data_IF_920798978912
#
_entry.id   IF_920798978912
#
_cell.length_a   1.000
_cell.length_b   1.000
_cell.length_c   1.000
_cell.angle_alpha   90.00
_cell.angle_beta   90.00
_cell.angle_gamma   90.00
#
_symmetry.space_group_name_H-M   'P 1'
#
loop_
_entity.id
_entity.type
_entity.pdbx_description
1 polymer ?
#
# COMPACT_ATOMS: atom_id res chain seq x y z
N UNK A 1 22.10 8.67 -15.43
CA UNK A 1 20.91 9.87 -16.31
C UNK A 1 19.67 8.82 -16.60
N UNK A 2 18.39 9.54 -16.32
CA UNK A 2 17.13 9.02 -16.80
C UNK A 2 17.50 8.96 -18.06
N UNK A 3 16.99 8.00 -19.40
CA UNK A 3 16.60 8.30 -20.52
C UNK A 3 15.54 7.70 -21.16
N UNK A 4 15.04 8.43 -22.04
CA UNK A 4 13.44 7.92 -22.33
C UNK A 4 12.75 8.05 -21.59
N UNK A 5 12.50 8.63 -20.86
CA UNK A 5 11.00 8.73 -19.87
C UNK A 5 10.49 9.65 -20.15
N UNK A 6 8.87 8.74 -20.59
CA UNK A 6 7.84 9.76 -21.13
C UNK A 6 6.55 8.97 -19.96
N UNK A 7 5.38 9.97 -20.00
CA UNK A 7 4.07 9.39 -19.48
C UNK A 7 3.53 8.43 -19.97
N UNK A 8 3.11 7.34 -18.77
CA UNK A 8 1.88 6.23 -19.18
C UNK A 8 1.29 6.59 -20.37
N UNK A 9 0.98 5.57 -21.29
CA UNK A 9 0.29 5.57 -22.78
C UNK A 9 -1.01 5.44 -22.33
N UNK A 10 -1.96 6.76 -23.06
CA UNK A 10 -2.96 7.48 -22.65
C UNK A 10 -4.41 6.17 -22.94
N UNK A 11 -3.99 5.01 -23.98
CA UNK A 11 -4.55 3.67 -24.00
C UNK A 11 -4.23 3.30 -22.49
N UNK A 12 -3.36 3.00 -21.95
CA UNK A 12 -3.51 2.54 -20.71
C UNK A 12 -3.99 3.28 -19.01
N UNK A 13 -4.05 4.41 -19.35
CA UNK A 13 -4.75 5.44 -18.32
C UNK A 13 -5.79 5.85 -18.54
N UNK A 14 -6.56 5.25 -17.37
CA UNK A 14 -8.46 6.00 -17.30
C UNK A 14 -8.53 6.22 -16.07
N UNK A 15 -9.56 7.53 -15.78
CA UNK A 15 -9.81 8.34 -15.52
C UNK A 15 -11.17 8.16 -14.88
N UNK A 16 -11.14 7.82 -13.74
CA UNK A 16 -12.64 7.38 -13.12
C UNK A 16 -13.70 8.12 -12.96
N UNK A 17 -13.18 9.43 -13.21
CA UNK A 17 -14.42 10.98 -13.35
C UNK A 17 -14.42 10.99 -15.15
N UNK A 18 -13.99 10.17 -15.94
CA UNK A 18 -14.38 10.00 -17.24
C UNK A 18 -15.34 8.99 -17.58
N UNK A 19 -15.63 8.24 -16.39
CA UNK A 19 -16.64 7.46 -17.13
C UNK A 19 -18.31 7.92 -16.52
N UNK A 20 -18.88 7.12 -17.36
CA UNK A 20 -20.60 7.79 -17.21
C UNK A 20 -21.00 6.58 -15.88
N UNK A 21 -21.90 7.23 -15.38
CA UNK A 21 -22.78 6.10 -14.42
C UNK A 21 -23.12 5.00 -14.04
N UNK A 22 -23.27 5.16 -15.19
CA UNK A 22 -24.08 3.62 -15.98
C UNK A 22 -22.37 2.52 -16.33
N UNK A 23 -21.96 3.09 -16.75
CA UNK A 23 -20.20 1.83 -16.16
C UNK A 23 -19.90 1.91 -15.15
N UNK A 24 -19.66 2.95 -14.06
CA UNK A 24 -19.42 2.68 -12.93
C UNK A 24 -20.27 2.05 -12.09
N UNK A 25 -21.73 1.96 -12.39
CA UNK A 25 -22.55 0.90 -11.77
C UNK A 25 -21.80 -0.55 -12.24
N UNK A 26 -22.14 -0.80 -13.51
CA UNK A 26 -21.52 -2.23 -14.06
C UNK A 26 -19.90 -2.59 -13.21
N UNK A 27 -18.85 -1.47 -13.51
CA UNK A 27 -17.74 -2.26 -12.73
C UNK A 27 -18.25 -2.25 -11.70
N UNK A 28 -19.09 -1.71 -10.52
CA UNK A 28 -19.50 -1.88 -9.50
C UNK A 28 -20.02 -3.33 -8.95
N UNK A 29 -20.83 -3.49 -9.79
CA UNK A 29 -21.32 -4.59 -9.84
C UNK A 29 -20.58 -6.04 -10.33
N UNK A 30 -19.77 -6.38 -11.09
CA UNK A 30 -18.19 -7.17 -11.48
C UNK A 30 -17.75 -7.33 -10.20
N UNK A 31 -17.35 -6.18 -9.37
CA UNK A 31 -16.38 -5.87 -8.25
C UNK A 31 -17.24 -6.85 -7.31
N UNK A 32 -18.85 -6.63 -7.18
CA UNK A 32 -19.29 -7.12 -6.22
C UNK A 32 -19.66 -8.35 -6.28
N UNK A 33 -19.76 -8.95 -7.52
CA UNK A 33 -19.72 -10.34 -8.05
C UNK A 33 -18.58 -10.82 -7.77
N UNK A 34 -17.28 -10.66 -8.05
CA UNK A 34 -16.47 -10.90 -7.29
C UNK A 34 -16.07 -11.75 -6.22
N UNK A 35 -16.94 -10.88 -5.03
CA UNK A 35 -17.00 -11.42 -4.12
C UNK A 35 -18.20 -12.21 -3.67
N UNK A 36 -19.49 -12.18 -4.22
CA UNK A 36 -20.24 -13.52 -3.96
C UNK A 36 -19.85 -14.54 -4.80
N UNK A 37 -19.02 -14.51 -5.09
CA UNK A 37 -18.02 -15.78 -5.77
C UNK A 37 -17.37 -16.49 -5.02
N UNK A 38 -16.42 -16.04 -3.95
CA UNK A 38 -15.58 -16.17 -3.61
C UNK A 38 -13.87 -15.90 -4.19
N UNK A 39 -13.89 -14.95 -4.77
CA UNK A 39 -12.93 -15.08 -5.80
C UNK A 39 -12.09 -13.60 -5.48
N UNK A 40 -12.20 -12.97 -4.24
CA UNK A 40 -11.37 -12.17 -3.92
C UNK A 40 -10.79 -12.01 -3.21
N UNK A 41 -9.41 -11.77 -2.94
CA UNK A 41 -8.80 -11.15 -1.68
C UNK A 41 -8.17 -9.95 -1.45
N UNK A 42 -8.05 -9.32 -0.23
CA UNK A 42 -7.55 -8.21 -0.19
C UNK A 42 -6.11 -7.78 1.15
N UNK A 43 -5.38 -7.22 0.08
CA UNK A 43 -3.49 -7.13 1.30
C UNK A 43 -3.71 -6.08 1.50
N UNK A 44 -3.41 -6.30 2.74
CA UNK A 44 -2.77 -4.37 3.84
C UNK A 44 -1.34 -4.98 3.70
N UNK A 45 -0.67 -4.10 3.45
CA UNK A 45 0.63 -3.89 3.86
C UNK A 45 1.24 -3.02 5.16
N UNK A 46 0.99 -4.37 6.09
CA UNK A 46 1.40 -3.30 7.74
C UNK A 46 2.71 -3.43 8.05
N UNK A 47 3.49 -3.44 7.59
CA UNK A 47 5.25 -4.08 8.05
C UNK A 47 5.67 -2.81 8.80
N UNK A 48 5.20 -1.60 8.15
CA UNK A 48 5.67 -0.10 9.03
C UNK A 48 5.51 0.07 10.15
N UNK A 49 6.13 0.25 11.13
CA UNK A 49 5.90 0.74 12.77
C UNK A 49 5.64 2.76 12.41
N UNK A 50 5.43 3.28 13.45
CA UNK A 50 4.57 4.44 13.36
C UNK A 50 6.20 5.92 13.79
N UNK A 51 7.17 5.04 13.51
CA UNK A 51 8.12 5.79 14.26
C UNK A 51 8.50 7.24 13.81
N UNK A 52 7.57 7.36 12.92
CA UNK A 52 7.57 9.12 12.57
C UNK A 52 7.00 10.23 13.15
N UNK A 53 6.03 9.17 13.53
CA UNK A 53 4.87 9.70 14.86
C UNK A 53 5.07 9.96 16.06
N UNK A 54 6.21 9.14 16.38
CA UNK A 54 6.91 9.13 17.67
C UNK A 54 6.31 7.58 18.39
N UNK A 55 5.31 7.12 17.46
CA UNK A 55 4.92 5.90 18.14
C UNK A 55 5.83 4.65 18.31
N UNK A 56 5.72 3.73 18.78
CA UNK A 56 6.33 2.12 18.80
C UNK A 56 5.38 1.45 18.52
N UNK A 57 4.06 1.58 17.82
CA UNK A 57 3.15 0.84 17.66
C UNK A 57 2.86 0.85 15.74
N UNK A 58 2.66 -0.56 15.18
CA UNK A 58 2.50 -0.30 14.22
C UNK A 58 1.29 0.71 14.04
N UNK A 59 1.20 1.18 12.36
CA UNK A 59 0.73 2.32 12.01
C UNK A 59 -0.62 1.67 11.62
N UNK A 60 -0.55 0.87 11.38
CA UNK A 60 -2.27 -0.14 11.51
C UNK A 60 -3.53 -0.12 12.60
N UNK A 61 -2.72 0.07 13.60
CA UNK A 61 -3.38 0.38 14.61
C UNK A 61 -3.62 1.31 16.08
N UNK A 62 -2.49 2.57 15.83
CA UNK A 62 -2.89 3.88 16.20
C UNK A 62 -4.16 4.20 16.34
N UNK A 63 -4.86 4.91 17.46
CA UNK A 63 -5.70 5.48 17.49
C UNK A 63 -5.79 6.35 16.81
N UNK A 64 -7.03 7.03 16.07
CA UNK A 64 -7.11 7.62 15.29
C UNK A 64 -7.94 8.97 15.71
N UNK A 65 -8.99 8.59 17.21
CA UNK A 65 -9.74 10.02 17.25
C UNK A 65 -10.73 10.49 16.40
N UNK A 66 -11.19 9.57 15.50
CA UNK A 66 -12.46 9.36 14.45
C UNK A 66 -13.51 10.40 15.15
N UNK A 67 -13.74 10.18 16.27
CA UNK A 67 -15.02 10.21 17.15
C UNK A 67 -16.24 9.62 17.15
N UNK A 68 -15.82 8.54 16.26
CA UNK A 68 -16.72 7.42 16.08
C UNK A 68 -17.18 6.30 17.49
N UNK A 69 -16.95 6.42 18.43
CA UNK A 69 -17.25 5.72 19.36
C UNK A 69 -16.87 4.83 19.65
N UNK A 70 -16.12 4.51 18.71
CA UNK A 70 -15.01 2.71 18.68
C UNK A 70 -14.15 2.64 20.00
N UNK A 71 -14.06 2.00 20.64
CA UNK A 71 -13.22 1.02 21.30
C UNK A 71 -11.91 0.64 20.23
N UNK A 72 -11.05 0.86 19.84
CA UNK A 72 -10.10 0.40 18.73
C UNK A 72 -10.48 0.97 17.50
N UNK A 73 -10.74 2.48 17.19
CA UNK A 73 -10.85 3.40 16.30
C UNK A 73 -9.06 3.80 15.75
N UNK A 74 -9.06 2.76 14.55
CA UNK A 74 -7.94 2.62 13.90
C UNK A 74 -7.71 2.06 12.36
N UNK A 75 -6.60 2.05 11.98
CA UNK A 75 -7.18 2.06 9.98
C UNK A 75 -7.33 0.68 10.14
N UNK A 76 -6.59 -0.55 10.36
CA UNK A 76 -7.22 -1.91 10.51
C UNK A 76 -9.09 -1.99 10.52
N UNK A 77 -9.24 -1.16 12.20
CA UNK A 77 -10.50 -1.45 12.62
C UNK A 77 -11.55 -0.68 10.90
N UNK A 78 -11.70 0.51 10.58
CA UNK A 78 -11.62 1.29 9.38
C UNK A 78 -12.19 -0.05 8.01
N UNK A 79 -11.26 -0.49 7.87
CA UNK A 79 -10.60 -1.46 6.99
C UNK A 79 -11.18 -2.72 7.16
N UNK A 80 -11.20 -2.87 8.38
CA UNK A 80 -12.41 -4.40 8.93
C UNK A 80 -13.50 -4.20 9.03
N UNK A 81 -14.03 -3.11 8.60
CA UNK A 81 -15.52 -2.82 8.90
C UNK A 81 -16.43 -2.46 7.21
N UNK A 82 -15.00 -2.04 6.58
CA UNK A 82 -15.73 -2.12 5.39
C UNK A 82 -15.93 -3.71 4.31
N UNK A 83 -14.75 -4.23 4.83
CA UNK A 83 -14.75 -6.16 4.25
C UNK A 83 -16.07 -6.46 4.93
N UNK A 84 -16.15 -6.39 6.06
CA UNK A 84 -17.21 -6.80 6.18
C UNK A 84 -18.90 -6.37 5.97
N UNK A 85 -18.75 -4.86 5.98
CA UNK A 85 -20.52 -4.70 5.07
C UNK A 85 -20.14 -5.10 3.69
N UNK A 86 -18.56 -4.78 3.15
CA UNK A 86 -18.80 -6.03 1.86
C UNK A 86 -19.14 -6.83 1.24
N UNK A 87 -18.96 -7.63 2.46
CA UNK A 87 -19.07 -9.43 2.21
C UNK A 87 -20.58 -9.28 2.47
N UNK A 88 -21.12 -9.02 3.48
CA UNK A 88 -22.80 -9.04 3.86
C UNK A 88 -23.55 -8.21 2.44
N UNK A 89 -22.96 -7.03 2.04
CA UNK A 89 -23.46 -6.44 0.37
C UNK A 89 -24.22 -7.86 -0.46
N UNK A 90 -22.75 -8.75 -0.73
CA UNK A 90 -21.99 -9.51 -1.72
C UNK A 90 -22.37 -11.23 -1.27
N UNK A 91 -23.21 -11.10 -0.19
CA UNK A 91 -23.67 -12.58 0.35
C UNK A 91 -22.31 -13.52 0.00
N UNK A 92 -21.44 -12.99 0.02
CA UNK A 92 -20.20 -13.66 0.04
C UNK A 92 -18.61 -13.32 1.02
N UNK A 93 -17.32 -13.79 0.08
CA UNK A 93 -16.51 -14.13 1.32
C UNK A 93 -15.69 -13.32 0.50
N UNK A 94 -14.51 -12.30 1.48
CA UNK A 94 -13.64 -11.92 1.27
C UNK A 94 -12.48 -12.65 1.96
N UNK A 95 -11.35 -13.18 1.44
CA UNK A 95 -9.89 -13.65 2.43
C UNK A 95 -8.97 -11.86 2.36
N UNK A 96 -8.72 -12.05 4.12
CA UNK A 96 -7.84 -10.66 4.14
C UNK A 96 -6.60 -11.08 4.69
N UNK A 97 -5.83 -10.88 3.61
CA UNK A 97 -4.64 -11.07 4.00
C UNK A 97 -3.69 -9.79 4.55
N UNK A 98 -2.94 -9.99 6.04
CA UNK A 98 -2.35 -8.72 6.60
C UNK A 98 -0.70 -9.18 6.39
N UNK A 99 0.33 -8.77 6.00
CA UNK A 99 1.66 -8.57 5.75
C UNK A 99 1.86 -7.81 6.49
N UNK A 100 2.67 -8.14 7.88
CA UNK A 100 3.87 -7.61 8.88
C UNK A 100 5.11 -7.62 9.12
N UNK A 101 5.74 -7.05 9.62
CA UNK A 101 7.60 -7.34 9.83
C UNK A 101 7.12 -8.05 11.47
N UNK A 102 8.29 -8.82 11.52
CA UNK A 102 9.01 -9.41 13.16
C UNK A 102 8.38 -8.14 14.47
N UNK A 103 9.02 -6.73 13.75
CA UNK A 103 8.56 -5.69 14.67
C UNK A 103 6.95 -5.39 14.68
N UNK A 104 6.11 -5.92 13.97
CA UNK A 104 4.48 -5.29 14.26
C UNK A 104 3.88 -6.43 13.90
N UNK A 105 4.00 -7.67 13.94
CA UNK A 105 3.29 -8.65 14.03
C UNK A 105 2.44 -9.10 15.23
N UNK A 106 2.94 -9.25 16.43
CA UNK A 106 2.56 -9.60 17.82
C UNK A 106 1.58 -8.51 18.18
N UNK A 107 1.70 -6.87 18.05
CA UNK A 107 0.68 -6.23 18.54
C UNK A 107 -0.40 -6.22 17.39
N UNK A 108 0.06 -6.56 15.91
CA UNK A 108 -1.46 -6.42 15.13
C UNK A 108 -1.86 -7.79 15.61
N UNK A 109 -2.05 -8.93 15.88
CA UNK A 109 -2.40 -9.90 16.38
C UNK A 109 -3.37 -9.70 17.13
N UNK A 110 -2.81 -9.05 18.03
CA UNK A 110 -3.46 -8.90 19.41
C UNK A 110 -4.54 -8.01 19.26
N UNK A 111 -4.17 -7.14 17.79
CA UNK A 111 -5.35 -5.86 17.59
C UNK A 111 -6.55 -6.45 16.59
N UNK A 112 -5.98 -7.21 15.76
CA UNK A 112 -6.74 -8.46 15.14
C UNK A 112 -7.76 -8.77 16.13
N UNK A 113 -7.46 -10.35 16.87
CA UNK A 113 -8.43 -10.86 17.99
C UNK A 113 -9.46 -10.09 18.94
N UNK A 114 -9.57 -8.58 18.91
CA UNK A 114 -10.34 -7.39 19.27
C UNK A 114 -11.29 -6.90 18.20
N UNK A 115 -10.66 -6.53 16.65
CA UNK A 115 -11.53 -6.05 15.61
C UNK A 115 -12.24 -7.16 14.69
N UNK A 116 -12.00 -7.92 14.67
CA UNK A 116 -12.72 -9.34 13.66
C UNK A 116 -13.71 -9.27 14.55
N UNK A 117 -13.91 -10.17 16.01
CA UNK A 117 -15.03 -9.96 16.78
C UNK A 117 -16.24 -8.52 16.84
N UNK A 118 -15.72 -7.68 16.72
CA UNK A 118 -16.16 -6.25 16.73
C UNK A 118 -16.96 -6.05 15.00
N UNK A 119 -16.53 -6.65 13.81
CA UNK A 119 -16.54 -6.35 12.81
C UNK A 119 -17.90 -7.87 12.41
N UNK A 120 -18.04 -8.56 12.96
CA UNK A 120 -18.08 -10.23 12.55
C UNK A 120 -16.90 -10.81 11.65
N UNK A 121 -16.28 -10.74 11.44
CA UNK A 121 -15.30 -11.14 10.77
C UNK A 121 -14.64 -12.35 11.63
N UNK A 122 -14.27 -13.53 10.82
CA UNK A 122 -13.74 -14.95 10.99
C UNK A 122 -11.84 -15.23 10.61
N UNK A 123 -11.33 -15.64 11.55
CA UNK A 123 -10.07 -16.05 11.65
C UNK A 123 -9.90 -16.79 10.71
N UNK A 124 -11.40 -17.37 9.92
CA UNK A 124 -10.83 -18.29 8.80
C UNK A 124 -10.66 -17.46 7.30
N UNK A 125 -10.83 -16.46 7.38
CA UNK A 125 -10.74 -15.70 6.35
C UNK A 125 -9.62 -14.83 6.50
N UNK A 126 -8.82 -14.94 7.43
CA UNK A 126 -7.94 -14.06 7.52
C UNK A 126 -6.68 -14.49 7.84
N UNK A 127 -5.48 -14.16 6.95
CA UNK A 127 -3.94 -14.55 6.51
C UNK A 127 -3.22 -13.64 7.55
N UNK A 128 -2.51 -13.53 8.27
CA UNK A 128 -1.38 -13.25 8.85
C UNK A 128 -0.32 -13.86 8.90
N UNK A 129 0.73 -13.14 7.34
CA UNK A 129 2.03 -13.52 7.57
C UNK A 129 3.21 -12.46 7.21
N UNK A 130 4.61 -12.84 7.39
CA UNK A 130 5.81 -12.02 8.30
C UNK A 130 6.56 -11.72 6.91
N UNK A 131 6.62 -10.38 6.47
CA UNK A 131 8.12 -10.39 5.49
C UNK A 131 9.03 -10.16 5.90
N UNK A 132 10.23 -10.64 4.91
CA UNK A 132 11.72 -11.05 5.50
C UNK A 132 12.24 -9.75 6.25
N UNK A 133 13.35 -9.81 6.14
CA UNK A 133 14.27 -8.73 6.90
C UNK A 133 15.71 -9.10 5.88
N UNK A 134 16.42 -7.84 5.70
CA UNK A 134 18.17 -7.71 5.07
C UNK A 134 18.30 -7.49 6.59
N UNK A 135 20.02 -8.06 6.26
CA UNK A 135 20.99 -6.90 7.23
C UNK A 135 21.31 -5.41 6.28
N UNK A 136 21.74 -4.63 7.37
CA UNK A 136 22.26 -3.68 7.25
C UNK A 136 23.68 -3.26 6.92
N UNK A 137 24.06 -3.02 6.35
CA UNK A 137 25.36 -2.85 5.84
C UNK A 137 25.98 -1.20 6.30
N UNK A 138 27.22 -1.16 6.57
CA UNK A 138 28.06 0.15 6.59
C UNK A 138 28.31 0.26 4.65
N UNK A 139 28.80 1.63 4.70
CA UNK A 139 29.49 1.66 3.28
C UNK A 139 30.60 0.62 2.51
N UNK A 140 31.13 0.04 3.26
CA UNK A 140 32.33 -0.49 2.51
C UNK A 140 31.69 -2.29 2.59
N UNK A 141 30.55 -2.19 2.91
CA UNK A 141 29.63 -3.50 2.17
C UNK A 141 29.74 -4.63 3.39
N UNK A 142 30.32 -4.34 5.06
CA UNK A 142 30.22 -5.18 6.13
C UNK A 142 28.92 -5.03 6.44
N UNK A 143 28.43 -6.00 7.35
CA UNK A 143 26.98 -6.66 7.87
C UNK A 143 27.27 -5.06 9.79
N UNK A 144 26.33 -3.87 9.32
CA UNK A 144 26.31 -3.56 10.83
C UNK A 144 26.15 -4.86 11.88
N UNK A 145 26.34 -4.65 13.28
CA UNK A 145 26.06 -5.47 13.90
C UNK A 145 25.10 -4.53 15.10
N UNK A 146 23.83 -5.19 15.71
CA UNK A 146 23.33 -5.20 17.03
C UNK A 146 23.65 -5.56 18.20
N UNK A 147 24.35 -6.77 18.40
CA UNK A 147 25.32 -7.57 19.18
C UNK A 147 26.50 -8.24 18.50
N UNK A 148 27.60 -8.67 19.57
CA UNK A 148 28.38 -9.43 18.54
C UNK A 148 28.11 -10.58 17.71
N UNK A 149 27.20 -11.13 17.41
CA UNK A 149 27.16 -12.06 16.56
C UNK A 149 25.18 -11.58 16.27
N UNK A 150 24.97 -10.86 16.24
CA UNK A 150 23.93 -10.05 15.49
C UNK A 150 23.81 -8.68 14.62
N UNK A 151 23.18 -9.07 13.50
CA UNK A 151 23.70 -8.20 12.60
C UNK A 151 21.85 -7.69 12.73
N UNK A 152 22.41 -5.58 12.59
CA UNK A 152 21.12 -5.11 12.49
C UNK A 152 20.69 -5.69 10.60
N UNK A 153 19.34 -5.86 11.46
CA UNK A 153 18.23 -6.15 10.41
C UNK A 153 17.28 -4.83 10.02
N UNK A 154 16.86 -4.98 9.03
CA UNK A 154 15.72 -3.74 8.55
C UNK A 154 14.26 -4.79 7.25
N UNK A 155 13.01 -4.83 7.45
CA UNK A 155 12.48 -5.19 6.99
C UNK A 155 12.57 -5.19 5.25
N UNK A 156 12.49 -6.25 4.44
CA UNK A 156 12.85 -5.95 2.68
C UNK A 156 12.65 -4.87 2.25
N UNK A 157 11.79 -4.19 2.19
CA UNK A 157 10.61 -2.89 1.50
C UNK A 157 9.42 -4.11 1.59
N UNK A 158 8.31 -2.85 0.60
CA UNK A 158 7.05 -3.52 0.13
C UNK A 158 6.95 -4.28 -1.18
N UNK A 159 7.99 -4.62 -1.39
CA UNK A 159 8.46 -5.86 -2.62
C UNK A 159 8.45 -6.98 -2.03
N UNK A 160 8.86 -6.99 -0.63
CA UNK A 160 9.16 -8.43 -0.09
C UNK A 160 7.51 -8.86 0.21
N UNK A 161 6.37 -8.32 0.04
CA UNK A 161 5.09 -9.44 -0.45
C UNK A 161 5.31 -10.63 -1.47
N UNK A 162 6.23 -10.23 -2.29
CA UNK A 162 6.23 -11.50 -3.19
C UNK A 162 6.82 -13.17 -2.91
N UNK A 163 8.14 -12.22 -1.93
CA UNK A 163 8.18 -13.66 -0.98
C UNK A 163 8.10 -14.39 0.15
N UNK A 164 6.92 -13.05 0.72
CA UNK A 164 6.60 -13.56 1.72
C UNK A 164 5.27 -14.41 1.74
N UNK A 165 4.35 -13.83 0.36
CA UNK A 165 3.11 -14.60 0.05
C UNK A 165 3.35 -16.06 -0.68
N UNK A 166 4.24 -16.29 -1.39
CA UNK A 166 4.66 -17.40 -1.75
C UNK A 166 3.88 -18.61 -1.57
N UNK A 167 4.69 -19.14 -0.24
CA UNK A 167 3.88 -19.94 0.73
C UNK A 167 2.57 -19.97 1.01
N UNK A 168 1.49 -19.13 0.74
CA UNK A 168 0.49 -19.30 0.41
C UNK A 168 -0.66 -19.10 -0.94
N UNK A 169 0.39 -19.11 -1.39
CA UNK A 169 -0.60 -19.28 -2.79
C UNK A 169 -1.15 -20.21 -3.36
N UNK A 170 -0.47 -21.88 -2.99
CA UNK A 170 -1.33 -22.95 -2.96
C UNK A 170 -2.94 -22.90 -2.37
N UNK A 171 -2.55 -23.14 -1.01
CA UNK A 171 -3.78 -22.09 -0.09
C UNK A 171 -4.87 -21.53 -1.05
N UNK A 172 -4.62 -20.42 -1.26
CA UNK A 172 -5.24 -18.97 -1.76
C UNK A 172 -6.31 -20.05 -2.89
N UNK A 173 -5.59 -20.53 -4.14
CA UNK A 173 -5.61 -21.03 -5.22
C UNK A 173 -6.48 -21.91 -4.69
N UNK A 174 -6.57 -22.87 -3.99
CA UNK A 174 -7.17 -24.33 -3.36
C UNK A 174 -8.69 -23.28 -2.78
N UNK A 175 -9.10 -22.38 -2.48
CA UNK A 175 -9.79 -21.43 -1.70
C UNK A 175 -10.60 -20.73 -3.05
N UNK A 176 -10.09 -21.09 -4.64
CA UNK A 176 -10.77 -20.28 -5.58
C UNK A 176 -10.05 -19.19 -5.74
N UNK A 177 -9.29 -18.24 -4.95
CA UNK A 177 -8.99 -16.88 -4.85
C UNK A 177 -8.34 -16.72 -6.64
N UNK A 178 -8.61 -15.90 -6.99
CA UNK A 178 -8.44 -15.18 -8.31
C UNK A 178 -7.84 -13.72 -8.58
N UNK A 179 -8.27 -12.78 -7.64
CA UNK A 179 -8.09 -11.11 -7.53
C UNK A 179 -7.59 -10.67 -6.02
N UNK A 180 -6.50 -10.16 -6.32
CA UNK A 180 -5.82 -9.47 -5.33
C UNK A 180 -6.37 -7.91 -5.32
N UNK A 181 -6.89 -6.85 -3.97
CA UNK A 181 -6.90 -5.47 -3.98
C UNK A 181 -5.57 -5.60 -2.76
N UNK A 182 -4.15 -5.24 -3.75
CA UNK A 182 -3.12 -4.82 -2.41
C UNK A 182 -3.11 -3.36 -2.22
N UNK A 183 -2.76 -3.26 -1.14
CA UNK A 183 -2.75 -1.55 -0.64
C UNK A 183 -2.16 -0.93 0.57
N UNK A 184 -1.23 -0.34 1.35
CA UNK A 184 -0.91 0.39 2.17
C UNK A 184 -1.74 0.90 3.10
N UNK A 185 -1.48 0.10 4.46
CA UNK A 185 -2.31 0.08 5.48
C UNK A 185 -2.65 1.99 5.85
N UNK A 186 -1.80 2.48 5.65
CA UNK A 186 -1.66 3.95 5.75
C UNK A 186 -2.67 5.42 5.26
N UNK A 187 -4.02 4.84 4.69
CA UNK A 187 -4.12 5.39 3.93
C UNK A 187 -5.41 5.30 4.63
N UNK A 188 -5.99 6.51 5.31
CA UNK A 188 -7.40 6.68 6.13
C UNK A 188 -8.94 6.36 5.06
N UNK A 189 -8.16 6.83 4.01
CA UNK A 189 -9.83 7.12 2.61
C UNK A 189 -9.45 5.56 1.76
N UNK A 190 -8.25 4.52 1.77
CA UNK A 190 -8.43 3.54 1.12
C UNK A 190 -9.95 2.76 1.34
N UNK A 191 -10.56 3.02 -0.03
CA UNK A 191 -11.35 2.18 -0.39
C UNK A 191 -11.02 0.55 0.19
N UNK A 192 -11.61 -0.18 0.74
CA UNK A 192 -11.25 -1.75 0.86
C UNK A 192 -12.42 -2.83 0.75
N UNK A 193 -12.82 -3.75 -0.05
CA UNK A 193 -11.90 -3.40 -1.26
C UNK A 193 -12.52 -2.49 -2.47
N UNK A 194 -11.75 -1.65 -3.22
CA UNK A 194 -12.55 -0.85 -4.02
C UNK A 194 -12.93 -1.62 -5.26
N UNK A 195 -14.66 -2.13 -5.15
CA UNK A 195 -15.21 -2.90 -6.20
C UNK A 195 -15.42 -1.90 -7.75
N UNK A 196 -15.17 -0.67 -7.75
CA UNK A 196 -14.86 -0.22 -8.87
C UNK A 196 -13.79 -0.62 -9.87
N UNK A 197 -12.43 -0.12 -9.22
CA UNK A 197 -11.33 -0.53 -9.72
C UNK A 197 -11.29 -2.08 -10.00
N UNK A 198 -11.33 -2.95 -8.96
CA UNK A 198 -11.60 -4.47 -9.26
C UNK A 198 -12.58 -4.86 -10.48
N UNK A 199 -13.78 -4.27 -10.19
CA UNK A 199 -14.11 -4.65 -11.41
C UNK A 199 -14.33 -4.09 -12.84
N UNK A 200 -13.85 -2.94 -13.29
CA UNK A 200 -13.03 -2.14 -14.09
C UNK A 200 -12.30 -3.45 -14.58
N UNK A 201 -11.18 -4.00 -13.72
CA UNK A 201 -9.76 -4.84 -14.07
C UNK A 201 -10.37 -6.24 -15.09
N UNK A 202 -11.30 -6.60 -13.76
CA UNK A 202 -11.88 -7.52 -14.16
C UNK A 202 -12.76 -7.41 -15.59
N UNK A 203 -12.91 -6.41 -16.07
CA UNK A 203 -13.62 -5.68 -17.24
C UNK A 203 -12.65 -5.80 -18.61
N UNK A 204 -11.96 -5.18 -17.95
CA UNK A 204 -10.27 -4.99 -18.93
C UNK A 204 -9.79 -6.06 -19.38
N UNK A 205 -9.50 -7.40 -18.50
CA UNK A 205 -8.72 -8.48 -18.30
C UNK A 205 -7.64 -8.22 -18.18
N UNK A 206 -7.79 -6.94 -17.43
CA UNK A 206 -6.08 -6.47 -16.65
C UNK A 206 -5.57 -7.44 -15.57
N UNK A 207 -4.31 -7.75 -15.85
CA UNK A 207 -3.31 -8.75 -14.78
C UNK A 207 -2.96 -7.76 -13.56
N UNK A 208 -2.83 -6.42 -13.96
CA UNK A 208 -2.17 -5.62 -12.42
C UNK A 208 -2.64 -4.30 -13.27
N UNK A 209 -3.21 -3.87 -11.85
CA UNK A 209 -4.26 -2.11 -12.04
C UNK A 209 -2.73 -1.38 -11.25
N UNK A 210 -2.37 -0.36 -11.20
CA UNK A 210 -1.99 0.74 -10.05
C UNK A 210 -3.16 1.68 -10.42
N UNK A 211 -3.60 1.95 -9.20
CA UNK A 211 -4.25 3.23 -8.55
C UNK A 211 -3.41 4.24 -8.26
N UNK A 212 -3.94 5.36 -9.17
CA UNK A 212 -3.09 6.83 -8.65
C UNK A 212 -4.34 8.11 -8.82
N UNK A 213 -3.51 8.73 -8.08
CA UNK A 213 -3.97 10.10 -7.97
C UNK A 213 -3.17 11.24 -9.03
N UNK A 214 -4.26 12.63 -9.38
CA UNK A 214 -3.28 13.34 -10.18
C UNK A 214 -2.08 14.11 -8.96
N UNK A 215 -1.11 13.93 -9.36
CA UNK A 215 0.29 14.80 -8.71
C UNK A 215 -0.36 16.34 -9.26
N UNK A 216 -0.49 17.59 -8.43
CA UNK A 216 -0.80 18.82 -8.46
C UNK A 216 0.70 19.32 -8.37
N UNK A 217 1.46 19.33 -7.32
CA UNK A 217 2.92 20.03 -6.88
C UNK A 217 3.75 19.14 -7.12
N UNK A 218 5.17 19.82 -7.87
CA UNK A 218 6.44 18.53 -8.23
C UNK A 218 7.02 18.66 -6.85
N UNK A 219 6.62 19.22 -5.98
CA UNK A 219 7.60 18.92 -4.72
C UNK A 219 6.66 17.64 -3.84
N UNK A 220 5.40 17.02 -4.24
CA UNK A 220 4.24 16.07 -3.33
C UNK A 220 5.52 14.81 -3.63
N UNK A 221 5.48 14.43 -2.49
CA UNK A 221 6.84 13.12 -2.29
C UNK A 221 5.74 11.68 -2.63
N UNK A 222 5.18 11.57 -3.63
CA UNK A 222 4.70 10.28 -4.00
C UNK A 222 5.63 10.08 -5.52
N UNK A 223 5.41 9.25 -5.10
CA UNK A 223 5.93 8.47 -6.75
C UNK A 223 5.42 8.21 -7.70
N UNK A 224 5.80 8.08 -9.48
CA UNK A 224 4.96 8.46 -10.55
C UNK A 224 4.96 7.20 -11.20
N UNK A 225 3.79 7.27 -11.65
CA UNK A 225 4.17 5.72 -13.02
C UNK A 225 4.26 6.59 -14.21
N UNK A 226 5.36 6.02 -14.97
CA UNK A 226 6.12 5.93 -16.10
C UNK A 226 6.31 5.17 -17.32
N UNK A 227 6.57 5.35 -18.42
CA UNK A 227 7.17 4.57 -19.55
C UNK A 227 8.87 4.63 -19.36
N UNK A 228 9.66 3.93 -19.29
CA UNK A 228 11.48 4.06 -19.09
C UNK A 228 12.05 3.06 -19.90
N UNK A 229 12.28 3.92 -21.47
CA UNK A 229 12.89 2.27 -22.43
C UNK A 229 11.83 1.50 -22.60
N UNK A 230 10.68 1.60 -22.64
CA UNK A 230 9.61 1.10 -23.24
C UNK A 230 9.28 -0.21 -22.17
N UNK A 231 9.64 0.54 -20.60
CA UNK A 231 8.97 -0.41 -20.16
C UNK A 231 8.18 0.13 -18.61
N UNK A 232 6.98 -0.41 -18.14
CA UNK A 232 6.36 0.14 -17.32
C UNK A 232 7.13 0.12 -15.76
N UNK A 233 7.05 1.52 -15.34
CA UNK A 233 8.23 1.92 -14.17
C UNK A 233 7.38 2.39 -13.33
N UNK A 234 7.67 2.70 -11.66
CA UNK A 234 7.38 3.75 -11.07
C UNK A 234 8.67 4.54 -10.72
N UNK A 235 8.79 5.68 -10.76
CA UNK A 235 10.01 6.47 -10.22
C UNK A 235 9.39 7.16 -9.04
N UNK A 236 10.28 6.73 -7.75
CA UNK A 236 10.18 7.82 -6.71
C UNK A 236 10.67 8.98 -6.82
N UNK A 237 9.76 9.34 -5.92
CA UNK A 237 10.07 11.20 -6.03
C UNK A 237 11.87 11.51 -5.43
N UNK A 238 12.32 10.47 -5.00
CA UNK A 238 14.03 10.79 -4.51
C UNK A 238 14.77 10.58 -5.41
N UNK A 239 14.02 9.70 -6.89
CA UNK A 239 14.84 9.44 -8.11
C UNK A 239 14.51 9.98 -9.24
N UNK A 240 13.80 10.94 -9.79
CA UNK A 240 13.59 12.24 -10.02
C UNK A 240 13.73 12.93 -10.32
N UNK A 241 14.87 14.08 -11.35
CA UNK A 241 15.26 15.25 -11.39
C UNK A 241 14.38 16.05 -11.41
N UNK A 242 14.73 17.59 -10.61
CA UNK A 242 13.98 18.24 -10.57
C UNK A 242 13.06 19.08 -12.03
N UNK A 243 13.93 19.06 -12.90
CA UNK A 243 13.38 19.77 -14.38
C UNK A 243 12.43 18.75 -14.73
N UNK A 244 12.25 17.31 -14.67
CA UNK A 244 11.32 16.31 -14.72
C UNK A 244 10.13 16.34 -14.28
N UNK A 245 10.40 16.79 -12.71
CA UNK A 245 9.55 16.55 -11.89
C UNK A 245 7.93 18.43 -11.65
N UNK A 246 9.22 19.19 -12.34
CA UNK A 246 8.67 20.69 -12.23
C UNK A 246 7.93 20.72 -13.98
N UNK A 247 8.45 19.74 -15.08
CA UNK A 247 7.63 19.72 -16.47
C UNK A 247 6.61 19.78 -16.34
N UNK A 248 5.57 20.61 -16.96
CA UNK A 248 4.24 20.94 -17.44
C UNK A 248 3.80 20.19 -18.72
N UNK A 249 2.25 19.62 -18.74
CA UNK A 249 1.82 19.23 -19.92
C UNK A 249 2.01 20.39 -21.04
N UNK A 250 2.36 20.17 -22.54
CA UNK A 250 2.53 20.98 -23.12
C UNK A 250 1.17 21.66 -23.90
N UNK A 251 0.03 20.71 -23.75
CA UNK A 251 -1.35 20.86 -24.00
C UNK A 251 -2.07 21.41 -22.83
N UNK A 252 -1.77 21.53 -21.52
CA UNK A 252 -2.24 21.55 -20.20
C UNK A 252 -1.18 22.09 -19.10
N UNK A 253 -0.85 23.69 -19.79
CA UNK A 253 -0.05 23.84 -19.23
C UNK A 253 0.17 24.07 -17.54
N UNK A 254 -1.12 24.18 -16.87
CA UNK A 254 -1.61 23.84 -15.43
C UNK A 254 -1.63 22.74 -14.79
N UNK A 255 -1.30 21.47 -15.81
CA UNK A 255 -0.96 20.18 -15.18
C UNK A 255 0.85 19.78 -15.32
N UNK A 256 1.10 18.62 -14.84
CA UNK A 256 2.43 18.03 -14.94
C UNK A 256 2.50 17.54 -16.00
N UNK A 257 3.35 16.76 -16.59
CA UNK A 257 3.88 16.53 -17.30
C UNK A 257 3.77 15.16 -16.87
N UNK A 258 4.31 14.36 -15.75
CA UNK A 258 4.17 13.49 -15.14
C UNK A 258 3.10 13.61 -14.02
N UNK A 259 2.00 13.00 -14.06
CA UNK A 259 1.23 13.71 -13.20
C UNK A 259 0.65 12.69 -12.05
N UNK A 260 0.69 11.05 -12.50
CA UNK A 260 0.57 9.64 -12.10
C UNK A 260 1.17 9.14 -11.48
N UNK A 261 0.34 10.17 -9.75
CA UNK A 261 0.71 9.99 -8.51
C UNK A 261 0.83 8.12 -7.71
N UNK A 262 1.21 7.51 -7.80
CA UNK A 262 1.77 6.28 -7.17
C UNK A 262 0.69 6.33 -5.57
N UNK A 263 -0.16 5.56 -5.36
CA UNK A 263 -1.25 5.65 -3.86
C UNK A 263 -0.50 4.46 -3.56
N UNK A 264 0.03 3.38 -3.70
CA UNK A 264 0.41 2.42 -3.33
C UNK A 264 -1.18 1.41 -3.47
N UNK A 265 -1.89 1.10 -4.35
CA UNK A 265 -3.05 1.10 -4.05
C UNK A 265 -3.40 -0.11 -5.64
N UNK A 266 -2.90 -1.64 -5.96
CA UNK A 266 -2.93 -1.98 -6.84
C UNK A 266 -3.61 -3.41 -6.73
N UNK A 267 -4.41 -3.25 -8.14
CA UNK A 267 -5.28 -5.01 -8.24
C UNK A 267 -4.22 -5.95 -9.36
N UNK A 268 -3.87 -7.03 -8.78
CA UNK A 268 -3.42 -8.23 -9.53
C UNK A 268 -4.14 -9.56 -9.58
N UNK A 269 -3.88 -10.19 -10.62
CA UNK A 269 -4.88 -11.56 -10.58
C UNK A 269 -3.39 -12.65 -9.87
N UNK A 270 -4.17 -13.36 -9.80
CA UNK A 270 -3.55 -14.78 -9.00
C UNK A 270 -2.13 -15.15 -10.46
N UNK A 271 -2.50 -14.80 -11.75
CA UNK A 271 -1.48 -15.49 -12.21
C UNK A 271 -0.28 -14.06 -12.19
N UNK A 272 -0.54 -12.87 -12.21
CA UNK A 272 0.36 -12.24 -12.39
C UNK A 272 1.55 -12.02 -10.65
N UNK A 273 0.95 -12.38 -9.77
CA UNK A 273 0.93 -12.33 -8.68
C UNK A 273 2.47 -13.47 -8.45
N UNK A 274 1.74 -14.96 -9.31
CA UNK A 274 2.96 -16.34 -9.03
C UNK A 274 4.10 -15.84 -9.75
N UNK A 275 3.60 -15.36 -11.20
CA UNK A 275 5.10 -14.76 -11.72
C UNK A 275 5.74 -13.71 -11.23
N UNK A 276 5.16 -12.73 -10.30
CA UNK A 276 5.93 -12.07 -9.68
C UNK A 276 6.90 -12.60 -8.71
N UNK A 277 6.35 -13.89 -7.80
CA UNK A 277 7.03 -14.43 -6.79
C UNK A 277 7.79 -14.72 -7.47
N UNK A 278 8.13 -15.56 -8.90
CA UNK A 278 8.87 -16.01 -9.53
C UNK A 278 9.93 -15.80 -9.81
N UNK A 279 9.67 -14.48 -10.43
CA UNK A 279 11.02 -13.69 -10.74
C UNK A 279 11.30 -12.57 -9.40
N UNK A 280 10.76 -13.05 -7.88
CA UNK A 280 11.39 -11.95 -7.69
C UNK A 280 12.91 -11.66 -7.13
N UNK A 281 13.76 -12.87 -7.57
CA UNK A 281 15.16 -12.41 -7.45
C UNK A 281 15.35 -11.45 -8.55
N UNK A 282 14.87 -11.35 -9.49
CA UNK A 282 15.19 -10.48 -10.82
C UNK A 282 15.35 -8.88 -10.43
N UNK A 283 13.86 -8.63 -9.28
CA UNK A 283 13.63 -7.56 -8.74
C UNK A 283 14.84 -6.52 -8.26
N UNK A 284 14.90 -5.54 -8.03
CA UNK A 284 16.21 -4.18 -7.87
C UNK A 284 15.84 -4.18 -6.00
N UNK A 285 17.42 -3.86 -5.68
CA UNK A 285 17.58 -3.59 -4.66
C UNK A 285 17.57 -1.86 -4.37
N UNK A 286 16.66 -1.09 -3.63
CA UNK A 286 17.06 0.28 -3.44
C UNK A 286 17.49 0.24 -2.15
N UNK A 287 19.03 1.41 -2.69
CA UNK A 287 19.43 1.96 -1.03
C UNK A 287 19.12 2.91 -0.72
N UNK A 288 19.06 3.17 0.88
CA UNK A 288 18.68 4.11 1.54
C UNK A 288 19.81 4.45 2.50
N UNK A 289 20.69 5.31 2.19
CA UNK A 289 21.50 6.06 3.70
C UNK A 289 20.58 6.53 4.61
N UNK A 290 21.51 6.43 5.76
CA UNK A 290 20.86 6.17 7.27
C UNK A 290 21.97 6.23 8.07
N UNK A 291 21.45 6.55 9.08
CA UNK A 291 22.19 6.59 10.75
C UNK A 291 21.13 5.47 11.34
N UNK A 292 22.41 4.39 11.42
CA UNK A 292 21.93 3.17 11.95
C UNK A 292 22.92 2.70 13.09
N UNK A 293 22.04 2.81 14.33
CA UNK A 293 22.59 2.74 15.84
C UNK A 293 23.54 0.84 15.18
N UNK A 294 24.48 0.97 16.15
CA UNK A 294 25.18 -0.45 16.14
C UNK A 294 26.25 -1.11 16.80
N UNK A 295 26.53 -1.75 17.15
CA UNK A 295 27.59 -2.29 18.28
C UNK A 295 28.71 -2.25 17.86
N UNK A 296 29.95 -1.67 18.01
CA UNK A 296 30.98 -1.73 17.70
C UNK A 296 31.84 -3.01 18.53
N UNK A 297 32.61 -3.54 17.46
CA UNK A 297 33.49 -4.71 17.58
C UNK A 297 34.83 -4.57 17.90
N UNK A 298 35.57 -2.99 17.98
CA UNK A 298 36.45 -2.33 18.68
C UNK A 298 36.69 -2.10 20.07
N UNK A 299 35.38 -1.67 20.38
CA UNK A 299 35.14 -0.72 21.74
C UNK A 299 34.34 -1.79 22.66
N UNK A 300 33.59 -2.84 22.06
CA UNK A 300 32.54 -3.47 22.47
C UNK A 300 31.12 -2.59 22.58
N UNK A 301 31.32 -1.55 22.02
CA UNK A 301 29.90 -0.30 22.77
C UNK A 301 28.99 -0.68 21.66
N UNK A 302 27.78 -0.18 22.24
CA UNK A 302 26.71 0.58 21.44
C UNK A 302 26.63 1.82 20.82
N UNK A 303 26.65 2.51 19.54
CA UNK A 303 27.22 3.64 18.96
C UNK A 303 25.71 4.17 18.57
N UNK A 304 25.74 5.31 19.07
CA UNK A 304 24.34 6.05 18.31
C UNK A 304 24.75 6.95 16.94
N UNK A 305 25.36 6.92 15.62
CA UNK A 305 25.93 7.57 15.20
C UNK A 305 25.02 9.06 14.44
N UNK A 306 26.59 9.95 14.53
CA UNK A 306 25.79 11.59 14.81
C UNK A 306 25.19 11.46 12.87
N UNK A 307 26.18 10.89 11.86
CA UNK A 307 26.42 11.13 10.64
C UNK A 307 25.62 9.67 10.02
N UNK A 308 25.12 9.79 8.82
CA UNK A 308 24.93 8.52 7.67
C UNK A 308 26.22 7.76 7.67
N UNK A 309 26.30 6.42 8.72
CA UNK A 309 27.15 5.43 8.77
C UNK A 309 26.59 4.22 8.18
N UNK A 310 25.82 3.67 7.23
CA UNK A 310 24.94 2.61 6.36
C UNK A 310 23.77 2.70 5.22
N UNK A 311 23.73 1.44 4.88
CA UNK A 311 22.68 1.45 3.93
C UNK A 311 21.95 0.33 4.14
N UNK A 312 20.52 0.50 4.33
CA UNK A 312 19.45 -0.48 4.03
C UNK A 312 19.41 -0.56 2.60
N UNK A 313 18.56 -1.76 2.45
CA UNK A 313 18.14 -2.37 1.36
C UNK A 313 16.96 -2.55 1.29
N UNK A 314 15.84 -2.50 0.08
CA UNK A 314 14.42 -1.90 0.30
C UNK A 314 14.12 -2.76 -1.02
N UNK A 315 13.10 -3.38 -1.52
CA UNK A 315 12.29 -4.22 -2.97
C UNK A 315 11.04 -3.13 -2.89
N UNK A 316 10.59 -2.72 -3.90
CA UNK A 316 9.29 -2.15 -4.62
C UNK A 316 8.67 -3.07 -4.58
N UNK A 317 7.01 -3.18 -4.32
CA UNK A 317 6.35 -3.58 -4.61
C UNK A 317 5.67 -3.78 -6.44
N UNK A 318 5.75 -2.04 -6.99
CA UNK A 318 5.76 -1.60 -7.94
C UNK A 318 7.10 -1.95 -9.33
N UNK A 319 7.93 -2.60 -8.67
CA UNK A 319 9.15 -3.14 -9.90
C UNK A 319 8.38 -4.45 -10.30
N UNK A 320 7.89 -5.31 -9.97
CA UNK A 320 7.13 -6.58 -10.22
C UNK A 320 6.44 -5.53 -11.60
N UNK A 321 5.73 -4.46 -11.83
CA UNK A 321 4.80 -4.40 -13.26
C UNK A 321 5.71 -4.80 -14.70
N UNK A 322 7.21 -4.60 -14.82
CA UNK A 322 7.65 -5.38 -15.71
C UNK A 322 7.16 -6.63 -16.38
N UNK A 323 6.29 -6.90 -15.57
CA UNK A 323 5.97 -8.73 -15.73
C UNK A 323 4.49 -8.79 -15.88
N UNK A 324 3.91 -7.51 -16.23
CA UNK A 324 2.04 -7.59 -16.59
C UNK A 324 2.53 -7.59 -17.88
N UNK A 325 1.70 -8.18 -18.63
CA UNK A 325 0.90 -8.38 -19.95
C UNK A 325 -0.46 -7.70 -20.03
N UNK A 326 -1.24 -7.05 -19.51
CA UNK A 326 -2.32 -6.07 -19.69
C UNK A 326 -2.02 -5.62 -18.07
N UNK A 327 -0.82 -4.30 -18.30
CA UNK A 327 -0.90 -3.02 -16.91
C UNK A 327 -2.45 -1.98 -17.28
N UNK A 328 -3.00 -1.53 -16.54
CA UNK A 328 -3.38 -0.65 -16.25
C UNK A 328 -3.14 0.62 -15.25
N UNK A 329 -3.70 1.74 -15.57
CA UNK A 329 -3.51 2.72 -14.54
C UNK A 329 -5.42 3.25 -14.45
N UNK A 330 -5.29 3.40 -13.24
CA UNK A 330 -6.73 4.16 -12.68
C UNK A 330 -6.65 5.01 -11.50
N UNK A 331 -6.93 6.16 -12.24
CA UNK A 331 -6.85 7.64 -11.62
C UNK A 331 -8.23 7.61 -10.71
N UNK A 332 -8.18 8.27 -9.53
CA UNK A 332 -9.00 8.60 -8.92
C UNK A 332 -8.97 10.01 -8.19
N UNK A 333 -10.25 10.63 -7.86
CA UNK A 333 -9.55 12.00 -7.12
C UNK A 333 -9.37 11.70 -5.99
N UNK A 334 -8.61 12.84 -5.49
CA UNK A 334 -7.65 12.17 -4.28
C UNK A 334 -8.25 12.72 -2.73
N UNK A 335 -9.11 13.63 -2.74
CA UNK A 335 -10.06 13.64 -1.91
C UNK A 335 -10.44 12.76 -1.89
N UNK A 336 -11.22 12.08 -2.04
CA UNK A 336 -11.93 10.76 -1.80
C UNK A 336 -11.43 9.91 -1.30
N UNK A 337 -10.30 9.39 -1.75
CA UNK A 337 -9.61 7.98 -2.16
C UNK A 337 -7.99 8.61 -1.41
N UNK A 338 -7.36 9.35 -1.05
CA UNK A 338 -6.55 9.23 -0.50
C UNK A 338 -6.02 10.51 0.37
N UNK A 339 -5.44 10.06 1.39
CA UNK A 339 -5.29 10.92 2.83
C UNK A 339 -4.28 10.17 4.03
N UNK A 340 -3.03 9.89 3.53
CA UNK A 340 -2.31 8.89 4.19
C UNK A 340 -1.74 9.79 5.07
N UNK A 341 -1.28 9.02 6.41
CA UNK A 341 -0.77 9.07 7.68
C UNK A 341 0.63 8.61 7.49
N UNK A 342 1.46 9.88 7.38
CA UNK A 342 2.95 9.39 7.24
C UNK A 342 3.89 10.68 8.29
N UNK A 343 3.17 11.81 8.79
CA UNK A 343 4.32 12.46 9.27
C UNK A 343 3.95 12.75 11.00
N UNK A 344 4.31 13.94 11.94
CA UNK A 344 3.81 13.60 12.97
C UNK A 344 2.83 15.46 12.49
N UNK A 345 1.58 15.73 13.78
CA UNK A 345 1.08 16.74 13.22
C UNK A 345 1.49 18.01 13.43
N UNK A 346 2.67 18.38 14.09
CA UNK A 346 3.46 19.62 13.61
C UNK A 346 3.79 20.24 12.33
N UNK A 347 3.41 18.67 11.29
CA UNK A 347 4.43 18.78 10.05
C UNK A 347 3.17 19.73 9.32
N UNK A 348 1.98 19.51 9.65
CA UNK A 348 0.73 20.24 9.12
C UNK A 348 0.28 19.38 7.75
N UNK A 349 0.83 18.40 7.38
CA UNK A 349 0.66 17.61 6.20
C UNK A 349 1.13 15.97 6.47
N UNK A 350 -0.08 15.47 5.54
CA UNK A 350 0.16 13.89 5.65
C UNK A 350 0.14 13.53 7.25
N UNK A 351 -0.55 13.97 8.05
CA UNK A 351 -0.51 13.61 9.54
C UNK A 351 -1.94 13.25 9.85
N UNK A 352 -2.36 12.93 11.39
CA UNK A 352 -3.45 12.62 12.20
C UNK A 352 -4.82 13.48 11.79
N UNK A 353 -4.18 14.66 12.02
CA UNK A 353 -5.16 16.01 12.12
C UNK A 353 -5.71 16.25 10.70
N UNK A 354 -5.29 15.89 9.24
CA UNK A 354 -5.17 15.99 8.16
C UNK A 354 -5.98 15.12 7.95
N UNK A 355 -5.73 13.43 7.91
CA UNK A 355 -6.40 12.22 7.82
C UNK A 355 -7.65 12.78 8.60
N UNK A 356 -8.33 13.27 9.88
CA UNK A 356 -8.87 13.15 10.53
C UNK A 356 -9.92 14.02 10.14
N UNK A 357 -9.62 15.66 9.12
CA UNK A 357 -10.33 16.40 8.55
C UNK A 357 -10.92 15.78 7.43
N UNK A 358 -10.12 14.77 6.41
CA UNK A 358 -10.50 14.34 5.33
C UNK A 358 -11.27 13.56 5.38
N UNK A 359 -11.43 12.39 6.56
CA UNK A 359 -12.18 11.78 6.29
C UNK A 359 -13.61 11.97 7.13
N UNK A 360 -13.30 13.26 7.90
CA UNK A 360 -14.65 13.86 8.66
C UNK A 360 -15.72 14.49 7.59
N UNK A 361 -14.95 14.87 5.70
CA UNK A 361 -15.65 15.56 5.26
C UNK A 361 -16.57 14.25 4.49
N UNK A 362 -17.55 15.08 3.75
CA UNK A 362 -18.54 14.11 2.63
C UNK A 362 -17.28 13.29 1.71
N UNK A 363 -16.33 13.44 1.57
CA UNK A 363 -15.88 12.50 0.91
C UNK A 363 -15.42 10.97 2.18
N UNK A 364 -15.76 11.16 2.89
CA UNK A 364 -15.18 10.11 3.58
C UNK A 364 -16.62 9.37 4.14
N UNK A 365 -17.43 10.01 3.74
CA UNK A 365 -19.39 9.67 3.97
C UNK A 365 -19.32 8.21 3.05
N UNK A 366 -18.63 7.89 2.36
CA UNK A 366 -18.84 6.34 2.04
C UNK A 366 -18.25 5.09 2.78
N UNK A 367 -16.80 5.88 3.35
CA UNK A 367 -16.60 5.02 4.39
C UNK A 367 -17.03 4.72 5.82
N UNK A 368 -17.45 6.05 6.44
CA UNK A 368 -18.28 6.60 7.87
C UNK A 368 -19.54 5.77 7.60
N UNK A 369 -20.06 5.58 6.70
CA UNK A 369 -21.39 4.84 6.32
C UNK A 369 -21.44 3.80 6.80
N UNK A 370 -20.36 2.91 5.84
CA UNK A 370 -20.10 1.39 6.48
C UNK A 370 -19.44 1.01 8.00
N UNK A 371 -18.81 1.79 8.37
CA UNK A 371 -17.92 1.84 9.78
C UNK A 371 -19.61 2.10 10.67
N UNK A 372 -20.24 2.87 10.59
CA UNK A 372 -21.47 3.19 11.54
C UNK A 372 -21.91 2.09 11.83
N UNK A 373 -22.23 0.94 11.17
CA UNK A 373 -23.00 -0.41 11.27
C UNK A 373 -21.96 -0.66 12.28
N UNK A 374 -21.23 -0.62 12.54
CA UNK A 374 -20.51 -1.85 13.43
C UNK A 374 -20.18 -1.20 14.60
N UNK A 375 -20.05 0.63 14.68
CA UNK A 375 -19.96 1.37 15.99
C UNK A 375 -20.79 1.34 16.66
N UNK A 376 -21.09 1.08 17.99
CA UNK A 376 -22.23 1.17 19.02
C UNK A 376 -23.09 2.32 18.78
N UNK A 377 -24.59 1.88 18.74
CA UNK A 377 -25.84 3.03 19.20
C UNK A 377 -25.22 3.09 20.29
N UNK A 378 -25.14 3.41 21.46
CA UNK A 378 -24.92 3.40 22.58
C UNK A 378 -26.79 3.76 22.92
#
# INVERSE_FOLDING_TARGET
>A
MLKNVHPIQKELYFDREQFLATELNRFFDKGLESISRGKLAVITLAGGQASRLGSSLPKGIINLGTGLGAENDSLLFLQACQISYLQKKAKGRIIWLIMTSKSTDAKIREHLDIILKKTNLDWKNVIVFIQNEIPAHNFDGQPLLSAPDRPVTSPDGNGGIYQAILPKLPELEEMGIEYFHVYCVDNILCRVPDLHMIGFAVDKKADCVLKVIEKKDPSEKVGHVCVEDGKIKVLEYSEIPKELAERRDPKFPEKLFFRAGNIANHFFTLDFLKKACLEFDSLPYHEARKRIPYWDPATGKNVQPTSENGIKKERFIFDAFIHSKNFMVWQVPREEEFSPLKNPDSAGVDCLSTCIRDFTSVNGDVIREMVKEFCKKE
#
